data_IF_139469910045
#
_entry.id   IF_139469910045
#
_cell.length_a   1.000
_cell.length_b   1.000
_cell.length_c   1.000
_cell.angle_alpha   90.00
_cell.angle_beta   90.00
_cell.angle_gamma   90.00
#
_symmetry.space_group_name_H-M   'P 1'
#
loop_
_entity.id
_entity.type
_entity.pdbx_description
1 polymer ?
#
# COMPACT_ATOMS: atom_id res chain seq x y z
N UNK A 1 -27.67 56.38 -15.95
CA UNK A 1 -27.18 56.63 -14.72
C UNK A 1 -27.54 56.38 -13.68
N UNK A 2 -28.18 54.98 -12.82
CA UNK A 2 -26.97 54.43 -12.60
C UNK A 2 -27.83 52.97 -12.51
N UNK A 3 -27.02 52.18 -13.11
CA UNK A 3 -26.27 50.54 -12.22
C UNK A 3 -27.00 49.85 -12.06
N UNK A 4 -27.12 48.57 -12.65
CA UNK A 4 -27.49 47.71 -12.69
C UNK A 4 -26.64 46.67 -11.51
N UNK A 5 -26.39 46.12 -10.45
CA UNK A 5 -25.98 45.74 -10.01
C UNK A 5 -25.81 44.18 -11.24
N UNK A 6 -24.95 43.34 -11.42
CA UNK A 6 -24.35 42.30 -12.12
C UNK A 6 -24.27 41.33 -10.40
N UNK A 7 -24.83 41.05 -9.49
CA UNK A 7 -24.08 39.86 -8.91
C UNK A 7 -23.59 38.86 -9.49
N UNK A 8 -22.58 38.83 -10.09
CA UNK A 8 -21.69 37.31 -10.09
C UNK A 8 -20.88 36.99 -8.93
N UNK A 9 -21.53 36.53 -8.29
CA UNK A 9 -21.15 35.49 -7.00
C UNK A 9 -20.23 34.57 -8.31
N UNK A 10 -19.31 34.12 -8.36
CA UNK A 10 -18.44 33.13 -8.75
C UNK A 10 -19.29 32.27 -8.75
N UNK A 11 -19.86 31.50 -10.00
CA UNK A 11 -20.31 30.39 -9.94
C UNK A 11 -19.94 29.02 -9.42
N UNK A 12 -19.66 28.48 -7.91
CA UNK A 12 -18.94 27.88 -7.47
C UNK A 12 -18.88 26.54 -8.71
N UNK A 13 -17.79 26.07 -8.82
CA UNK A 13 -17.38 25.52 -9.84
C UNK A 13 -17.81 23.97 -9.73
N UNK A 14 -19.04 23.48 -10.04
CA UNK A 14 -19.61 21.89 -9.74
C UNK A 14 -18.87 20.51 -10.19
N UNK A 15 -18.94 20.07 -8.90
CA UNK A 15 -18.28 18.61 -9.62
C UNK A 15 -19.06 17.97 -11.04
N UNK A 16 -18.62 17.66 -12.05
CA UNK A 16 -19.03 16.88 -12.91
C UNK A 16 -18.26 15.84 -13.11
N UNK A 17 -18.59 14.82 -13.74
CA UNK A 17 -18.36 13.51 -14.05
C UNK A 17 -17.98 13.12 -15.09
N UNK A 18 -17.68 13.76 -16.16
CA UNK A 18 -16.95 13.83 -17.16
C UNK A 18 -15.54 13.56 -17.60
N UNK A 19 -14.97 14.35 -16.28
CA UNK A 19 -13.19 13.68 -16.71
C UNK A 19 -12.62 13.99 -15.42
N UNK A 20 -10.91 13.82 -14.78
CA UNK A 20 -10.46 14.59 -13.74
C UNK A 20 -10.82 15.68 -13.07
N UNK A 21 -10.59 16.32 -14.40
CA UNK A 21 -10.62 17.82 -14.09
C UNK A 21 -11.80 18.48 -13.44
N UNK A 22 -13.15 17.87 -13.94
CA UNK A 22 -14.31 18.34 -13.71
C UNK A 22 -14.82 17.40 -11.84
N UNK A 23 -14.17 16.68 -11.90
CA UNK A 23 -14.03 16.00 -10.56
C UNK A 23 -13.57 16.22 -9.78
N UNK A 24 -12.67 17.07 -9.80
CA UNK A 24 -11.14 17.45 -8.91
C UNK A 24 -11.78 18.91 -8.87
N UNK A 25 -12.83 19.29 -9.46
CA UNK A 25 -13.36 21.14 -9.61
C UNK A 25 -13.29 21.60 -8.53
N UNK A 26 -13.64 21.52 -7.49
CA UNK A 26 -13.68 21.56 -5.86
C UNK A 26 -12.63 21.36 -5.10
N UNK A 27 -11.33 20.73 -5.20
CA UNK A 27 -10.73 20.14 -4.43
C UNK A 27 -10.56 18.39 -4.11
N UNK A 28 -9.70 17.81 -3.60
CA UNK A 28 -9.71 15.88 -3.44
C UNK A 28 -10.30 16.16 -2.42
N UNK A 29 -10.65 17.12 -1.24
CA UNK A 29 -11.65 16.80 -0.14
C UNK A 29 -12.90 16.83 -0.75
N UNK A 30 -13.68 17.99 -1.08
CA UNK A 30 -14.60 18.21 -1.68
C UNK A 30 -15.25 17.18 -2.74
N UNK A 31 -14.32 16.53 -3.42
CA UNK A 31 -14.68 15.18 -4.44
C UNK A 31 -14.87 14.31 -3.32
N UNK A 32 -14.12 13.79 -2.33
CA UNK A 32 -14.05 12.80 -1.30
C UNK A 32 -15.69 13.05 -0.84
N UNK A 33 -15.53 13.96 0.04
CA UNK A 33 -16.87 14.21 0.75
C UNK A 33 -18.47 13.71 -0.31
N UNK A 34 -18.33 14.42 -1.70
CA UNK A 34 -19.55 14.55 -2.55
C UNK A 34 -19.46 12.76 -3.08
N UNK A 35 -18.29 11.94 -3.35
CA UNK A 35 -18.58 10.56 -3.23
C UNK A 35 -19.00 9.96 -2.29
N UNK A 36 -18.33 10.26 -0.96
CA UNK A 36 -18.69 9.16 0.16
C UNK A 36 -20.14 9.42 0.81
N UNK A 37 -20.79 10.77 0.79
CA UNK A 37 -22.50 11.20 0.98
C UNK A 37 -23.14 10.19 0.80
N UNK A 38 -22.88 10.05 -0.87
CA UNK A 38 -23.16 9.52 -2.29
C UNK A 38 -23.69 8.10 -1.87
N UNK A 39 -22.51 7.37 -1.93
CA UNK A 39 -22.09 6.37 -1.56
C UNK A 39 -22.69 5.94 -0.08
N UNK A 40 -22.63 6.67 1.11
CA UNK A 40 -23.11 5.86 2.17
C UNK A 40 -24.44 5.74 2.71
N UNK A 41 -25.15 6.86 1.69
CA UNK A 41 -26.32 6.52 1.53
C UNK A 41 -27.26 5.75 0.70
N UNK A 42 -26.84 5.48 -0.31
CA UNK A 42 -27.04 3.75 -1.01
C UNK A 42 -26.64 2.73 -0.14
N UNK A 43 -25.39 2.84 0.39
CA UNK A 43 -25.03 1.56 1.16
C UNK A 43 -25.60 1.67 2.48
N UNK A 44 -26.37 2.49 3.08
CA UNK A 44 -27.60 2.93 4.26
C UNK A 44 -26.67 2.60 5.64
N UNK A 45 -25.23 3.01 5.39
CA UNK A 45 -24.00 3.25 6.78
C UNK A 45 -23.13 3.73 6.27
N UNK A 46 -22.02 4.05 7.15
CA UNK A 46 -20.77 4.65 6.55
C UNK A 46 -19.69 3.94 6.33
N UNK A 47 -19.42 4.72 5.57
CA UNK A 47 -18.18 3.85 4.50
C UNK A 47 -17.37 3.45 5.28
N UNK A 48 -16.51 1.87 5.41
CA UNK A 48 -16.13 0.95 5.85
C UNK A 48 -14.65 1.79 6.48
N UNK A 49 -13.96 2.02 7.84
CA UNK A 49 -12.99 1.95 8.06
C UNK A 49 -12.05 0.86 8.73
N UNK A 50 -10.99 1.00 8.53
CA UNK A 50 -9.71 -0.40 8.87
C UNK A 50 -8.85 0.13 10.20
N UNK A 51 -9.15 -0.59 11.25
CA UNK A 51 -8.00 -0.77 12.71
C UNK A 51 -7.74 -1.73 12.46
N UNK A 52 -6.28 -1.59 12.64
CA UNK A 52 -5.26 -2.76 12.95
C UNK A 52 -4.71 -3.31 14.12
N UNK A 53 -4.99 -3.83 14.79
CA UNK A 53 -4.60 -4.46 16.24
C UNK A 53 -3.54 -5.93 16.33
N UNK A 54 -2.08 -4.89 16.96
CA UNK A 54 -1.34 -6.52 17.14
C UNK A 54 -1.03 -6.49 18.81
N UNK A 55 -0.98 -7.97 19.26
CA UNK A 55 -0.82 -8.32 20.73
C UNK A 55 0.43 -9.10 20.74
N UNK A 56 1.14 -8.71 21.66
CA UNK A 56 2.24 -9.89 22.01
C UNK A 56 2.72 -10.29 21.13
N UNK A 57 3.15 -9.79 20.02
CA UNK A 57 3.95 -9.78 18.36
C UNK A 57 5.20 -9.81 18.84
N UNK A 58 6.29 -11.14 18.14
CA UNK A 58 7.38 -11.47 18.50
C UNK A 58 7.95 -12.13 17.16
N UNK A 59 8.66 -11.72 16.49
CA UNK A 59 9.90 -12.10 15.33
C UNK A 59 11.29 -13.11 15.45
N UNK A 60 10.77 -14.04 15.81
CA UNK A 60 12.39 -14.73 15.89
C UNK A 60 13.33 -15.30 14.81
N UNK A 61 14.19 -14.95 14.23
CA UNK A 61 15.05 -15.92 13.12
C UNK A 61 16.13 -16.75 13.74
N UNK A 62 16.18 -17.56 12.85
CA UNK A 62 17.01 -18.67 13.31
C UNK A 62 18.14 -18.77 12.51
N UNK A 63 19.55 -18.04 12.68
CA UNK A 63 20.78 -17.92 11.90
C UNK A 63 21.86 -18.68 11.82
N UNK A 64 21.92 -19.58 10.88
CA UNK A 64 23.47 -20.21 10.65
C UNK A 64 24.27 -19.57 10.99
N UNK A 65 25.16 -19.62 11.41
CA UNK A 65 26.53 -19.13 11.46
C UNK A 65 27.59 -20.07 11.63
N UNK A 66 28.18 -19.62 10.34
CA UNK A 66 29.93 -20.71 10.29
C UNK A 66 30.63 -20.30 11.06
N UNK A 67 31.63 -20.96 12.02
CA UNK A 67 32.22 -20.87 12.66
C UNK A 67 33.84 -19.44 11.75
N UNK A 68 34.00 -18.57 12.09
CA UNK A 68 34.89 -17.91 11.10
C UNK A 68 36.36 -18.29 12.20
N UNK A 69 36.76 -19.79 11.36
CA UNK A 69 38.40 -20.15 12.06
C UNK A 69 39.08 -19.59 10.56
N UNK A 70 39.84 -18.26 11.13
CA UNK A 70 41.06 -17.93 10.30
C UNK A 70 41.13 -17.91 8.87
N UNK A 71 40.32 -17.21 7.97
CA UNK A 71 40.39 -17.43 6.44
C UNK A 71 41.40 -15.81 6.27
N UNK A 72 42.77 -16.40 6.37
CA UNK A 72 44.15 -15.98 5.69
C UNK A 72 43.68 -16.35 4.31
N UNK A 73 43.61 -15.56 3.23
CA UNK A 73 43.42 -16.19 1.98
C UNK A 73 44.71 -16.69 1.62
N UNK A 74 45.26 -18.18 1.65
CA UNK A 74 46.21 -18.38 1.15
C UNK A 74 46.03 -18.82 -0.42
N UNK A 75 46.79 -18.70 -1.40
CA UNK A 75 46.24 -19.12 -2.59
C UNK A 75 46.02 -20.50 -3.21
N UNK A 76 44.91 -20.69 -3.96
CA UNK A 76 44.53 -21.74 -4.03
C UNK A 76 45.35 -22.90 -4.96
N UNK A 77 45.70 -23.63 -4.02
CA UNK A 77 46.83 -24.83 -4.31
C UNK A 77 45.60 -26.39 -4.29
N UNK A 78 46.33 -27.01 -4.95
CA UNK A 78 45.05 -28.27 -4.09
C UNK A 78 44.73 -28.91 -3.09
N UNK A 79 46.10 -28.75 -2.16
CA UNK A 79 46.18 -29.23 -1.01
C UNK A 79 45.41 -28.25 -0.04
N UNK A 80 45.09 -27.27 -0.41
CA UNK A 80 44.50 -25.89 0.30
C UNK A 80 43.10 -26.24 0.03
N UNK A 81 42.67 -26.50 -1.08
CA UNK A 81 41.12 -26.81 -1.51
C UNK A 81 40.62 -27.99 -0.73
N UNK A 82 41.21 -29.24 -0.98
CA UNK A 82 41.25 -30.43 -0.36
C UNK A 82 41.44 -30.27 1.75
N UNK A 83 42.15 -29.48 1.86
CA UNK A 83 42.24 -28.96 3.77
C UNK A 83 40.58 -28.00 3.77
N UNK A 84 40.56 -27.21 3.08
CA UNK A 84 39.48 -26.35 3.34
C UNK A 84 38.20 -27.16 2.89
N UNK A 85 38.08 -28.00 2.04
CA UNK A 85 36.72 -29.05 2.07
C UNK A 85 36.87 -30.35 3.40
N UNK A 86 38.22 -30.44 4.19
CA UNK A 86 37.75 -31.21 4.73
C UNK A 86 37.79 -30.67 6.35
N UNK A 87 37.90 -29.26 6.09
CA UNK A 87 37.87 -28.57 7.71
C UNK A 87 36.07 -27.59 7.50
N UNK A 88 35.65 -27.62 6.37
CA UNK A 88 34.45 -27.07 6.69
C UNK A 88 33.46 -28.27 6.57
N UNK A 89 34.20 -29.49 6.30
CA UNK A 89 33.42 -30.85 6.86
C UNK A 89 32.67 -31.29 8.30
N UNK A 90 34.34 -30.63 8.90
CA UNK A 90 34.87 -30.46 10.38
C UNK A 90 33.97 -28.99 10.92
N UNK A 91 33.71 -28.44 10.48
CA UNK A 91 32.86 -26.91 11.20
C UNK A 91 31.58 -27.50 11.57
N UNK A 92 31.09 -26.87 12.44
CA UNK A 92 29.90 -27.37 13.66
C UNK A 92 28.97 -25.86 13.00
N UNK A 93 27.77 -26.05 12.09
CA UNK A 93 27.27 -25.10 11.80
C UNK A 93 26.15 -24.99 13.21
N UNK A 94 26.76 -23.49 14.01
CA UNK A 94 25.88 -23.51 15.04
C UNK A 94 24.64 -22.54 14.50
N UNK A 95 23.73 -22.52 15.13
CA UNK A 95 21.84 -21.52 14.89
C UNK A 95 22.01 -20.98 16.11
N UNK A 96 21.83 -19.47 15.43
CA UNK A 96 21.69 -18.61 16.55
C UNK A 96 20.31 -18.10 16.87
N UNK A 97 19.58 -17.75 17.73
CA UNK A 97 18.06 -17.33 17.68
C UNK A 97 18.39 -15.76 17.69
N UNK A 98 17.70 -15.26 16.58
CA UNK A 98 17.76 -13.88 16.63
C UNK A 98 16.71 -13.36 16.88
N UNK A 99 16.16 -12.40 17.57
CA UNK A 99 15.15 -11.43 18.02
C UNK A 99 15.07 -10.28 17.28
N UNK A 100 13.60 -10.50 16.16
CA UNK A 100 13.45 -8.97 15.73
C UNK A 100 12.65 -7.92 16.24
N UNK A 101 11.54 -8.91 15.98
CA UNK A 101 10.85 -8.18 17.35
C UNK A 101 10.17 -9.08 18.86
N UNK A 102 10.03 -7.93 19.60
CA UNK A 102 9.97 -8.82 20.89
C UNK A 102 8.74 -7.89 21.67
N UNK A 103 7.46 -8.78 21.75
CA UNK A 103 6.67 -9.23 22.71
C UNK A 103 5.83 -7.22 22.17
N UNK A 104 5.71 -7.33 21.00
CA UNK A 104 4.90 -5.67 20.62
C UNK A 104 3.49 -5.53 20.93
N UNK A 105 2.77 -4.59 21.43
CA UNK A 105 1.78 -4.31 21.21
C UNK A 105 1.47 -3.05 20.84
N UNK A 106 0.14 -2.71 19.40
CA UNK A 106 -0.38 -1.42 19.19
C UNK A 106 -1.44 -1.41 18.28
N UNK A 107 -1.94 -0.23 18.32
CA UNK A 107 -3.28 -0.24 17.53
C UNK A 107 -3.35 1.13 16.54
N UNK A 108 -3.32 0.53 14.88
CA UNK A 108 -3.59 1.46 14.37
C UNK A 108 -4.76 2.00 13.62
N UNK A 109 -4.98 3.54 14.37
CA UNK A 109 -6.55 4.04 14.24
C UNK A 109 -6.82 3.96 13.02
N UNK A 110 -7.87 3.89 12.66
CA UNK A 110 -7.89 4.94 10.93
C UNK A 110 -8.20 6.09 11.16
N UNK A 111 -8.00 6.67 9.92
CA UNK A 111 -7.53 8.48 9.96
C UNK A 111 -6.74 9.02 10.11
N UNK A 112 -5.21 8.27 10.65
CA UNK A 112 -4.29 8.89 11.48
C UNK A 112 -3.21 8.17 10.55
N UNK A 113 -2.03 8.88 10.87
CA UNK A 113 -1.26 8.98 10.52
C UNK A 113 0.17 8.23 11.63
N UNK A 114 0.58 7.58 11.69
CA UNK A 114 1.54 6.84 12.41
C UNK A 114 3.63 6.73 12.19
N UNK A 115 3.67 7.43 12.73
CA UNK A 115 5.00 7.12 12.22
C UNK A 115 6.05 6.35 13.40
N UNK A 116 6.57 5.46 13.22
CA UNK A 116 7.11 4.55 13.19
C UNK A 116 8.80 4.65 12.78
N UNK A 117 9.55 4.66 14.26
CA UNK A 117 10.88 5.48 14.18
C UNK A 117 11.81 4.69 14.82
N UNK A 118 12.84 4.02 14.71
CA UNK A 118 14.37 3.31 15.08
C UNK A 118 15.38 3.06 14.01
N UNK A 119 16.51 3.16 15.34
CA UNK A 119 17.64 2.76 14.57
C UNK A 119 17.56 1.49 13.24
N UNK A 120 18.47 1.42 12.33
CA UNK A 120 18.66 0.26 11.58
C UNK A 120 18.29 -0.88 12.32
N UNK A 121 17.77 -1.62 11.29
CA UNK A 121 18.17 -3.38 12.29
C UNK A 121 16.85 -3.12 13.01
N UNK A 122 16.47 -2.48 13.69
CA UNK A 122 15.37 -2.66 14.93
C UNK A 122 14.16 -3.07 14.44
N UNK A 123 13.70 -3.83 13.57
CA UNK A 123 12.71 -5.06 13.15
C UNK A 123 11.44 -3.83 12.02
N UNK A 124 11.42 -2.62 12.11
CA UNK A 124 10.57 -1.80 11.59
C UNK A 124 9.79 -2.06 10.60
N UNK A 125 10.88 -2.71 9.55
CA UNK A 125 10.27 -3.35 8.06
C UNK A 125 10.18 -4.80 8.50
N UNK A 126 9.95 -5.46 9.15
CA UNK A 126 9.75 -6.92 9.27
C UNK A 126 8.16 -6.50 10.58
N UNK A 127 8.05 -5.88 10.48
CA UNK A 127 6.66 -5.48 11.20
C UNK A 127 5.58 -4.85 10.37
N UNK A 128 6.06 -3.48 9.22
CA UNK A 128 4.91 -3.66 8.36
C UNK A 128 4.53 -4.30 7.44
N UNK A 129 6.20 -5.49 7.31
CA UNK A 129 5.14 -6.62 6.23
C UNK A 129 4.26 -7.50 6.95
N UNK A 130 4.53 -7.72 8.22
CA UNK A 130 3.68 -8.67 9.20
C UNK A 130 2.35 -8.22 9.04
N UNK A 131 2.33 -6.71 9.01
CA UNK A 131 0.88 -6.15 9.39
C UNK A 131 0.26 -5.79 8.35
N UNK A 132 0.53 -6.14 6.90
CA UNK A 132 0.25 -6.24 5.68
C UNK A 132 0.28 -7.48 4.87
N UNK A 133 0.56 -8.37 5.51
CA UNK A 133 0.46 -9.86 5.20
C UNK A 133 1.84 -10.59 4.60
N UNK A 134 2.48 -9.71 4.49
CA UNK A 134 3.44 -9.61 3.25
C UNK A 134 4.69 -10.50 3.59
N UNK A 135 5.13 -10.67 5.29
CA UNK A 135 6.44 -11.33 6.34
C UNK A 135 6.28 -12.74 5.70
N UNK A 136 7.38 -13.22 5.18
CA UNK A 136 7.58 -14.21 4.39
C UNK A 136 7.65 -15.27 5.62
N UNK A 137 7.05 -16.38 5.09
CA UNK A 137 6.96 -17.72 6.15
C UNK A 137 8.03 -18.46 5.55
N UNK A 138 9.04 -18.35 6.24
CA UNK A 138 10.37 -18.79 6.18
C UNK A 138 10.30 -20.15 7.66
N UNK A 139 11.50 -21.21 6.94
CA UNK A 139 11.29 -22.53 7.77
C UNK A 139 12.18 -22.25 9.02
N UNK A 140 12.96 -20.92 9.18
CA UNK A 140 13.93 -20.50 9.95
C UNK A 140 13.28 -19.12 10.42
N UNK A 141 12.09 -19.01 10.47
CA UNK A 141 11.14 -18.21 11.14
C UNK A 141 9.88 -18.03 11.81
N UNK A 142 9.99 -17.70 13.17
CA UNK A 142 8.58 -17.93 13.92
C UNK A 142 8.03 -16.66 14.07
N UNK A 143 7.15 -16.66 13.76
CA UNK A 143 5.97 -15.69 14.08
C UNK A 143 4.84 -15.75 15.59
N UNK A 144 5.29 -14.86 16.48
CA UNK A 144 4.32 -15.34 17.21
C UNK A 144 3.94 -13.91 17.64
N UNK A 145 2.06 -14.34 19.05
CA UNK A 145 1.43 -13.08 18.92
C UNK A 145 0.30 -13.12 18.05
N UNK A 146 -0.63 -11.86 18.15
CA UNK A 146 -1.95 -11.76 17.42
C UNK A 146 -1.98 -10.27 16.58
N UNK A 147 -2.83 -10.72 14.96
CA UNK A 147 -2.32 -9.15 14.29
C UNK A 147 -3.90 -9.51 14.34
N UNK A 148 -5.44 -8.66 14.43
CA UNK A 148 -6.51 -8.11 13.68
C UNK A 148 -6.75 -7.06 13.04
N UNK A 149 -7.80 -7.06 12.30
CA UNK A 149 -8.16 -6.16 11.11
C UNK A 149 -10.00 -6.28 11.43
N UNK A 150 -10.34 -5.06 12.08
CA UNK A 150 -11.84 -5.01 12.60
C UNK A 150 -12.03 -6.16 13.49
N UNK A 151 -11.56 -6.42 14.18
CA UNK A 151 -11.40 -7.60 14.78
C UNK A 151 -11.13 -9.08 14.51
N UNK A 152 -11.08 -9.32 13.11
CA UNK A 152 -10.82 -10.62 12.53
C UNK A 152 -9.45 -10.77 12.06
N UNK A 153 -8.76 -12.21 12.46
CA UNK A 153 -7.68 -12.41 12.89
C UNK A 153 -6.74 -12.28 10.95
N UNK A 154 -6.01 -12.12 11.14
CA UNK A 154 -4.95 -12.03 10.09
C UNK A 154 -5.01 -13.76 8.81
N UNK A 155 -5.06 -14.34 9.73
CA UNK A 155 -5.62 -15.83 8.69
C UNK A 155 -6.83 -16.15 8.29
N UNK A 156 -7.90 -15.65 8.84
CA UNK A 156 -8.97 -15.38 8.32
C UNK A 156 -9.12 -14.74 6.95
N UNK A 157 -8.68 -13.98 7.25
CA UNK A 157 -8.45 -12.64 5.98
C UNK A 157 -7.21 -12.68 5.13
N UNK A 158 -6.67 -13.94 5.52
CA UNK A 158 -5.10 -14.24 4.56
C UNK A 158 -5.12 -14.37 2.49
N UNK A 159 -6.25 -14.53 2.55
CA UNK A 159 -6.87 -14.26 0.88
C UNK A 159 -7.48 -13.13 0.45
N UNK A 160 -7.61 -12.20 1.05
CA UNK A 160 -8.32 -10.97 0.68
C UNK A 160 -7.85 -9.91 2.06
N UNK A 161 -6.80 -9.93 2.88
CA UNK A 161 -6.27 -8.85 3.20
C UNK A 161 -5.51 -8.09 1.83
N UNK A 162 -4.75 -8.57 0.79
CA UNK A 162 -3.91 -7.53 -0.06
C UNK A 162 -5.31 -6.08 -0.75
N UNK A 163 -6.66 -6.45 -0.69
CA UNK A 163 -7.77 -5.60 -0.98
C UNK A 163 -8.22 -4.91 0.19
N UNK A 164 -7.45 -4.74 1.19
CA UNK A 164 -7.69 -4.18 2.75
C UNK A 164 -6.45 -3.35 3.31
N UNK A 165 -5.22 -3.94 2.89
CA UNK A 165 -3.65 -3.24 2.98
C UNK A 165 -2.76 -3.10 2.06
N UNK A 166 -2.32 -1.80 1.47
CA UNK A 166 -1.49 -1.77 0.97
C UNK A 166 -0.17 -1.72 1.59
N UNK A 167 1.24 -2.09 0.79
CA UNK A 167 2.37 -2.30 1.41
C UNK A 167 3.50 -1.68 0.38
N UNK A 168 4.00 -0.51 0.24
CA UNK A 168 5.18 0.17 -0.27
C UNK A 168 6.37 0.10 -0.24
N UNK A 169 7.03 -0.70 -1.00
CA UNK A 169 8.45 -1.41 -0.93
C UNK A 169 9.00 -0.34 -0.73
N UNK A 170 10.58 -0.44 -0.06
CA UNK A 170 11.90 1.38 -0.23
C UNK A 170 12.56 1.13 -1.52
N UNK A 171 11.92 0.44 -2.10
CA UNK A 171 12.48 0.50 -3.72
C UNK A 171 10.99 0.23 -4.63
N UNK A 172 10.93 1.35 -5.56
CA UNK A 172 10.16 1.31 -6.76
C UNK A 172 9.98 0.44 -7.78
N UNK A 173 8.61 -0.33 -7.82
CA UNK A 173 8.61 -1.60 -9.46
C UNK A 173 7.90 -0.88 -10.22
N UNK A 174 8.37 -0.22 -11.59
CA UNK A 174 7.81 0.26 -12.42
C UNK A 174 8.28 0.28 -13.74
N UNK A 175 7.74 0.12 -15.03
CA UNK A 175 7.85 0.54 -16.59
C UNK A 175 8.98 1.19 -16.58
N UNK A 176 10.25 1.94 -16.92
CA UNK A 176 11.02 2.61 -16.74
C UNK A 176 10.62 3.67 -17.81
N UNK A 177 10.20 2.77 -19.07
CA UNK A 177 10.00 3.37 -20.20
C UNK A 177 8.40 4.21 -20.44
N UNK A 178 7.45 4.28 -19.16
CA UNK A 178 6.59 4.83 -19.16
C UNK A 178 6.31 5.71 -18.71
N UNK A 179 5.84 6.98 -19.32
CA UNK A 179 5.44 8.22 -18.66
C UNK A 179 4.54 8.11 -16.95
N UNK A 180 4.80 8.93 -16.16
CA UNK A 180 3.62 8.99 -15.11
C UNK A 180 2.26 8.83 -15.18
N UNK A 181 1.74 9.45 -16.66
CA UNK A 181 0.25 9.26 -16.70
C UNK A 181 -0.13 7.55 -16.99
N UNK A 182 0.75 7.27 -18.27
CA UNK A 182 1.10 5.71 -18.17
C UNK A 182 1.09 4.68 -17.51
N UNK A 183 2.28 5.10 -16.54
CA UNK A 183 2.12 4.24 -15.31
C UNK A 183 0.98 4.05 -14.28
N UNK A 184 0.23 4.99 -13.82
CA UNK A 184 -0.78 5.17 -13.27
C UNK A 184 -2.25 4.47 -13.91
N UNK A 185 -2.20 4.64 -15.28
CA UNK A 185 -3.46 4.25 -16.24
C UNK A 185 -2.85 2.54 -15.99
N UNK A 186 -1.39 1.82 -16.24
CA UNK A 186 -1.26 0.89 -16.37
C UNK A 186 -1.40 -0.25 -14.80
N UNK A 187 -0.82 0.71 -13.91
CA UNK A 187 -1.21 0.61 -12.16
C UNK A 187 -3.22 0.25 -12.05
N UNK A 188 -3.75 1.46 -12.70
CA UNK A 188 -5.26 1.19 -12.50
C UNK A 188 -5.83 0.23 -13.36
N UNK A 189 -5.41 -0.33 -14.74
CA UNK A 189 -5.67 -1.62 -15.24
C UNK A 189 -5.66 -2.63 -14.48
N UNK A 190 -4.12 -3.12 -13.54
CA UNK A 190 -3.83 -4.19 -13.06
C UNK A 190 -4.65 -4.37 -11.59
N UNK A 191 -5.41 -2.84 -11.63
CA UNK A 191 -6.62 -2.89 -9.80
C UNK A 191 -7.72 -3.48 -10.86
N UNK A 192 -8.25 -3.83 -11.56
CA UNK A 192 -9.45 -3.58 -12.50
C UNK A 192 -10.41 -2.76 -13.58
N UNK A 193 -9.54 -1.95 -13.10
CA UNK A 193 -9.89 -0.53 -14.17
C UNK A 193 -11.55 -0.18 -13.82
N UNK A 194 -11.99 0.01 -12.57
CA UNK A 194 -13.53 0.02 -12.60
C UNK A 194 -14.31 -0.60 -11.36
N UNK A 195 -15.21 0.34 -10.86
CA UNK A 195 -16.06 -0.49 -9.93
C UNK A 195 -16.87 -1.77 -10.09
N UNK A 196 -16.22 -3.23 -9.11
CA UNK A 196 -16.15 -3.99 -9.05
C UNK A 196 -18.49 -4.37 -9.21
N UNK A 197 -18.52 -5.38 -10.17
CA UNK A 197 -20.01 -5.52 -10.25
C UNK A 197 -20.55 -6.12 -8.83
N UNK A 198 -19.94 -6.68 -8.13
CA UNK A 198 -20.14 -6.94 -6.90
C UNK A 198 -20.17 -5.67 -5.34
N UNK A 199 -19.63 -4.70 -5.93
CA UNK A 199 -19.96 -3.32 -4.66
C UNK A 199 -20.93 -2.69 -5.46
N UNK A 200 -21.24 -2.95 -6.71
CA UNK A 200 -22.55 -2.00 -7.43
C UNK A 200 -23.94 -2.67 -7.02
N UNK A 201 -23.89 -4.07 -6.84
CA UNK A 201 -24.77 -4.64 -5.90
C UNK A 201 -25.35 -5.04 -5.15
N UNK A 202 -24.71 -3.67 -3.59
CA UNK A 202 -25.10 -3.35 -2.54
C UNK A 202 -25.42 -1.39 -2.59
N UNK A 203 -25.78 -1.29 -3.54
CA UNK A 203 -26.25 0.50 -3.82
C UNK A 203 -27.68 0.20 -3.68
N UNK A 204 -28.48 -0.29 -2.76
CA UNK A 204 -30.14 -0.60 -3.21
C UNK A 204 -30.68 0.01 -2.09
N UNK A 205 -29.83 0.62 -0.93
CA UNK A 205 -30.44 1.16 0.30
C UNK A 205 -31.34 2.37 0.27
N UNK A 206 -30.46 3.33 -0.51
CA UNK A 206 -31.27 4.64 -0.85
C UNK A 206 -32.62 5.05 -1.84
N UNK A 207 -32.99 5.81 -2.08
CA UNK A 207 -33.93 5.93 -3.27
C UNK A 207 -33.24 5.29 -4.65
N UNK A 208 -34.19 5.26 -5.76
CA UNK A 208 -33.96 4.84 -6.71
C UNK A 208 -32.91 5.73 -7.24
N UNK A 209 -33.06 6.87 -7.15
CA UNK A 209 -32.49 8.41 -7.37
C UNK A 209 -31.31 8.42 -6.86
N UNK A 210 -31.07 8.07 -5.12
CA UNK A 210 -29.90 8.10 -4.99
C UNK A 210 -29.17 6.90 -5.14
N UNK A 211 -29.51 5.64 -5.09
CA UNK A 211 -28.57 4.97 -5.70
C UNK A 211 -27.94 4.83 -6.95
N UNK A 212 -28.86 5.42 -8.23
CA UNK A 212 -28.51 6.09 -9.40
C UNK A 212 -27.27 7.18 -9.26
N UNK A 213 -27.10 7.98 -8.49
CA UNK A 213 -26.45 9.07 -7.96
C UNK A 213 -25.00 8.49 -7.76
N UNK A 214 -25.22 7.55 -6.41
CA UNK A 214 -23.97 7.34 -6.13
C UNK A 214 -23.73 6.21 -7.03
N UNK A 215 -24.11 5.26 -7.70
CA UNK A 215 -23.24 4.52 -8.85
C UNK A 215 -23.19 5.36 -9.95
N UNK A 216 -23.58 6.43 -10.16
CA UNK A 216 -22.25 7.21 -11.09
C UNK A 216 -21.36 7.79 -10.97
N UNK A 217 -21.44 8.31 -9.88
CA UNK A 217 -20.24 9.03 -8.88
C UNK A 217 -18.94 8.21 -8.65
N UNK A 218 -19.57 6.77 -8.51
CA UNK A 218 -18.85 5.78 -8.03
C UNK A 218 -17.87 5.24 -9.20
N UNK A 219 -18.55 5.10 -10.44
CA UNK A 219 -18.30 4.92 -11.46
C UNK A 219 -17.29 6.04 -12.25
N UNK A 220 -17.74 7.00 -12.18
CA UNK A 220 -17.24 8.29 -12.63
C UNK A 220 -15.83 8.32 -11.82
N UNK A 221 -15.45 7.96 -10.56
CA UNK A 221 -14.52 8.14 -9.42
C UNK A 221 -13.57 6.97 -10.37
N UNK A 222 -13.71 5.93 -10.38
CA UNK A 222 -13.06 4.37 -10.51
C UNK A 222 -12.59 4.92 -11.89
N UNK A 223 -13.32 5.34 -13.55
CA UNK A 223 -13.18 5.46 -14.76
C UNK A 223 -11.84 6.59 -14.90
N UNK A 224 -12.24 7.55 -13.86
CA UNK A 224 -11.63 8.54 -14.21
C UNK A 224 -10.31 8.48 -13.01
N UNK A 225 -9.70 7.49 -12.31
CA UNK A 225 -8.88 7.62 -11.19
C UNK A 225 -7.50 7.90 -11.88
N UNK A 226 -6.53 7.37 -12.70
CA UNK A 226 -5.43 7.43 -13.00
C UNK A 226 -5.40 9.67 -13.04
N UNK A 227 -6.50 10.42 -13.77
CA UNK A 227 -6.41 11.80 -13.81
C UNK A 227 -6.49 12.22 -12.62
N UNK A 228 -7.22 11.76 -11.58
CA UNK A 228 -7.51 12.25 -10.37
C UNK A 228 -6.35 12.51 -9.53
N UNK A 229 -5.65 11.43 -9.44
CA UNK A 229 -4.21 11.03 -8.61
C UNK A 229 -3.46 12.13 -9.17
N UNK A 230 -3.31 12.15 -10.34
CA UNK A 230 -2.61 13.06 -10.94
C UNK A 230 -2.67 14.24 -10.48
N UNK A 231 -3.89 15.05 -10.95
CA UNK A 231 -4.22 16.22 -10.14
C UNK A 231 -4.15 16.40 -8.89
N UNK A 232 -4.44 15.06 -7.77
CA UNK A 232 -4.34 15.55 -6.27
C UNK A 232 -3.15 15.46 -6.13
N UNK A 233 -2.06 14.78 -6.47
CA UNK A 233 -0.68 14.98 -6.57
C UNK A 233 0.46 16.18 -6.91
N UNK A 234 -0.75 16.90 -8.03
CA UNK A 234 0.15 17.99 -8.65
C UNK A 234 1.07 17.73 -9.86
N UNK A 235 0.42 16.62 -10.23
CA UNK A 235 1.54 15.97 -11.07
C UNK A 235 0.91 15.90 -12.63
N UNK A 236 0.37 17.43 -12.45
CA UNK A 236 -0.15 17.47 -14.63
C UNK A 236 0.92 18.50 -15.29
N UNK A 237 1.76 18.84 -14.50
CA UNK A 237 3.47 19.04 -15.55
C UNK A 237 4.23 18.20 -15.91
N UNK A 238 4.27 16.91 -14.93
CA UNK A 238 4.84 15.98 -15.68
C UNK A 238 4.26 14.80 -16.27
N UNK A 239 3.17 14.83 -15.81
CA UNK A 239 2.04 13.71 -16.34
C UNK A 239 2.59 12.37 -18.32
N UNK A 240 3.10 13.82 -18.45
CA UNK A 240 4.25 13.02 -19.99
C UNK A 240 5.52 12.93 -19.54
N UNK A 241 6.20 12.69 -19.07
CA UNK A 241 7.66 12.42 -18.41
C UNK A 241 7.60 11.53 -18.41
N UNK A 242 8.74 10.70 -18.96
CA UNK A 242 8.99 9.22 -18.72
C UNK A 242 9.59 8.76 -17.05
N UNK A 243 8.85 7.94 -16.70
CA UNK A 243 9.59 8.20 -14.59
C UNK A 243 10.43 7.85 -14.62
N UNK A 244 11.49 6.83 -15.67
CA UNK A 244 12.85 6.57 -15.97
C UNK A 244 13.40 5.88 -14.67
N UNK A 245 14.65 5.37 -15.07
CA UNK A 245 15.04 4.59 -13.43
C UNK A 245 16.94 5.10 -13.30
N UNK A 246 17.83 4.09 -13.27
CA UNK A 246 19.12 4.29 -12.40
C UNK A 246 19.57 4.72 -14.14
N UNK A 247 19.40 4.63 -15.23
CA UNK A 247 19.77 4.23 -16.15
C UNK A 247 19.12 5.53 -17.69
N UNK A 248 17.91 5.80 -17.02
CA UNK A 248 16.86 6.43 -17.96
C UNK A 248 16.34 7.59 -17.08
N UNK A 249 16.45 8.93 -17.63
CA UNK A 249 16.42 9.88 -16.72
C UNK A 249 14.97 10.68 -17.40
N UNK A 250 13.99 10.86 -16.62
CA UNK A 250 12.65 11.33 -17.29
C UNK A 250 13.19 12.83 -16.56
#
# INVERSE_FOLDING_TARGET
MTEEEHSGAPMRAVIGYDNGKTLMARGPQALHDHVASRMEKALGRALPQMEVRFKDVSITADIMVKDETNAKTELPTLLNVLKSSYNEMRSSKHVVKKQVLKDINGVFKPGTITLVLGQPGSGKSSLMKLLSGRFPSQKNVTVEGEVTYNGMSSDSLSNRLPQFVSYVNQRDKHYPSLTVKETLEFAHACCGGGLPARDEQHFVNGTPEENKVALDAARAMFKHYPDIVIQQLGLDNCQNTIVGDAMTRG
#
